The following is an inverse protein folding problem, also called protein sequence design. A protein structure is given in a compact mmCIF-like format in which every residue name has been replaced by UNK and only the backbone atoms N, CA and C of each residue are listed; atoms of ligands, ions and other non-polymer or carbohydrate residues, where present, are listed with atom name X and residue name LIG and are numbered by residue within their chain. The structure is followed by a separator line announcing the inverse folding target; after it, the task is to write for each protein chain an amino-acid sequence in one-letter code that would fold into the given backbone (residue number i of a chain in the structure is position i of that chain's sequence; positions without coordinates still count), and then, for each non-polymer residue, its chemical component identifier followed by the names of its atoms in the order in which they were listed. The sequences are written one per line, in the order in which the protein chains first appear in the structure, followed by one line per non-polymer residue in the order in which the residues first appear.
data_IF_975346004638
#
_entry.id   IF_975346004638
#
_cell.length_a   1.000
_cell.length_b   1.000
_cell.length_c   1.000
_cell.angle_alpha   90.00
_cell.angle_beta   90.00
_cell.angle_gamma   90.00
#
_symmetry.space_group_name_H-M   'P 1'
#
loop_
_entity.id
_entity.type
_entity.pdbx_description
1 polymer ?
#
# COMPACT_ATOMS: atom_id res chain seq x y z
N UNK A 1 8.10 7.34 -7.57
CA UNK A 1 7.34 7.98 -6.56
C UNK A 1 7.83 9.63 -5.66
N UNK A 2 6.97 10.15 -5.46
CA UNK A 2 6.87 11.24 -4.76
C UNK A 2 6.42 10.95 -3.08
N UNK A 3 7.69 10.93 -2.05
CA UNK A 3 7.49 10.89 -1.09
C UNK A 3 7.55 12.02 -0.18
N UNK A 4 6.44 11.95 0.48
CA UNK A 4 6.02 13.88 1.74
C UNK A 4 6.13 13.02 2.83
N UNK A 5 7.50 13.69 3.58
CA UNK A 5 7.19 13.15 4.85
C UNK A 5 6.97 14.17 5.49
N UNK A 6 6.26 14.07 6.81
CA UNK A 6 5.88 15.25 7.87
C UNK A 6 6.03 14.24 9.03
N UNK A 7 6.01 15.53 9.90
CA UNK A 7 6.09 14.75 11.67
C UNK A 7 5.15 15.63 12.75
N UNK A 8 4.76 14.80 13.48
CA UNK A 8 3.87 15.66 14.36
C UNK A 8 4.16 15.65 15.88
N UNK A 9 4.05 16.74 17.24
CA UNK A 9 4.61 16.56 17.91
C UNK A 9 5.96 15.70 18.04
N UNK A 10 6.80 15.99 17.36
CA UNK A 10 8.43 15.50 17.51
C UNK A 10 9.32 16.17 16.30
N UNK A 11 10.43 16.26 16.64
CA UNK A 11 11.26 16.31 15.77
C UNK A 11 11.61 15.46 14.47
N UNK A 12 11.81 15.78 13.25
CA UNK A 12 12.05 15.04 12.03
C UNK A 12 13.69 14.52 12.08
N UNK A 13 14.30 14.01 12.57
CA UNK A 13 15.61 13.61 12.52
C UNK A 13 16.19 13.35 11.99
N UNK A 14 17.75 13.73 10.55
CA UNK A 14 17.59 12.95 9.53
C UNK A 14 17.81 11.62 10.21
N UNK A 15 17.86 10.44 10.73
CA UNK A 15 17.92 9.25 11.08
C UNK A 15 16.91 8.40 10.76
N UNK A 16 15.73 9.63 11.44
CA UNK A 16 14.05 9.07 11.10
C UNK A 16 13.78 9.17 9.71
N UNK A 17 14.19 10.38 8.99
CA UNK A 17 14.02 10.84 7.75
C UNK A 17 14.43 9.63 7.02
N UNK A 18 15.97 8.95 7.34
CA UNK A 18 16.47 8.20 6.29
C UNK A 18 15.64 6.99 6.10
N UNK A 19 15.41 6.47 7.47
CA UNK A 19 14.72 5.15 7.90
C UNK A 19 13.28 5.21 6.97
N UNK A 20 12.48 6.17 7.25
CA UNK A 20 11.41 6.25 6.16
C UNK A 20 11.68 6.14 5.17
N UNK A 21 12.90 6.93 4.56
CA UNK A 21 12.90 6.94 2.65
C UNK A 21 13.12 5.21 2.46
N UNK A 22 14.37 4.83 3.30
CA UNK A 22 14.93 3.97 3.42
C UNK A 22 13.01 2.28 3.05
N UNK A 23 12.80 2.28 3.96
CA UNK A 23 11.15 2.04 3.83
C UNK A 23 10.49 2.09 2.80
N UNK A 24 9.79 3.18 2.68
CA UNK A 24 9.46 3.25 1.94
C UNK A 24 9.56 2.82 0.25
N UNK A 25 10.88 2.95 0.34
CA UNK A 25 11.50 2.56 -1.14
C UNK A 25 11.53 1.29 -1.27
N UNK A 26 11.24 0.15 -0.32
CA UNK A 26 11.44 -0.84 -0.61
C UNK A 26 9.67 -1.34 -1.02
N UNK A 27 8.80 -0.43 -0.99
CA UNK A 27 7.81 -0.50 -1.70
C UNK A 27 7.69 -0.20 -3.25
N UNK A 28 8.25 1.13 -3.37
CA UNK A 28 8.48 1.30 -4.82
C UNK A 28 8.82 0.01 -5.63
N UNK A 29 9.52 -0.88 -4.98
CA UNK A 29 9.90 -2.21 -5.90
C UNK A 29 8.16 -2.48 -6.59
N UNK A 30 7.55 -2.53 -5.52
CA UNK A 30 5.83 -3.43 -5.64
C UNK A 30 5.23 -2.70 -6.69
N UNK A 31 5.63 -1.30 -6.70
CA UNK A 31 4.49 -0.13 -7.53
C UNK A 31 5.20 0.23 -8.86
N UNK A 32 6.52 -0.67 -9.33
CA UNK A 32 7.57 0.07 -10.32
C UNK A 32 6.70 -0.13 -11.35
N UNK A 33 5.83 -1.08 -12.01
CA UNK A 33 5.36 -1.25 -13.26
C UNK A 33 4.42 -0.21 -13.40
N UNK A 34 3.51 -0.08 -12.31
CA UNK A 34 2.81 1.37 -12.40
C UNK A 34 3.40 2.23 -13.09
N UNK A 35 4.34 2.43 -12.31
CA UNK A 35 5.32 3.66 -12.32
C UNK A 35 5.72 3.56 -14.48
N UNK A 36 6.59 2.66 -14.54
CA UNK A 36 6.64 2.66 -15.56
C UNK A 36 5.41 2.73 -17.03
N UNK A 37 4.12 2.43 -16.62
CA UNK A 37 3.38 2.54 -17.31
C UNK A 37 2.45 4.16 -17.03
N UNK A 38 3.02 5.31 -16.96
CA UNK A 38 2.94 6.75 -16.68
C UNK A 38 2.28 7.09 -15.22
N UNK A 39 2.14 5.93 -14.57
CA UNK A 39 0.99 6.14 -12.93
C UNK A 39 2.02 6.65 -12.43
N UNK A 40 1.21 7.91 -12.07
CA UNK A 40 2.18 8.95 -10.95
C UNK A 40 1.80 8.47 -9.67
N UNK A 41 2.86 8.25 -8.63
CA UNK A 41 2.89 7.31 -7.14
C UNK A 41 3.33 8.26 -6.18
N UNK A 42 2.31 8.43 -5.21
CA UNK A 42 2.74 9.83 -4.09
C UNK A 42 2.46 8.85 -2.83
N UNK A 43 3.46 8.87 -2.09
CA UNK A 43 3.50 8.55 -1.05
C UNK A 43 3.26 9.34 0.64
N UNK A 44 2.24 9.82 1.01
CA UNK A 44 2.64 10.60 2.09
C UNK A 44 2.66 10.18 3.38
N UNK A 45 3.75 10.32 4.21
CA UNK A 45 3.92 9.30 5.60
C UNK A 45 4.57 10.09 6.76
N UNK A 46 3.90 10.07 7.43
CA UNK A 46 3.31 11.06 8.79
C UNK A 46 3.86 9.86 9.99
N UNK A 47 4.78 10.70 10.84
CA UNK A 47 5.66 10.19 12.20
C UNK A 47 4.63 11.43 13.32
N UNK A 48 4.80 10.42 14.09
CA UNK A 48 4.26 11.27 15.46
C UNK A 48 4.31 10.78 16.52
N UNK A 49 4.45 11.34 17.82
CA UNK A 49 4.40 11.16 19.33
C UNK A 49 3.37 11.73 19.57
N UNK A 50 3.19 10.92 20.50
CA UNK A 50 1.88 11.02 21.19
C UNK A 50 1.80 10.49 22.44
N UNK A 51 1.72 11.57 23.75
CA UNK A 51 1.51 11.76 25.21
C UNK A 51 0.47 10.47 25.76
N UNK A 52 -0.04 9.20 26.03
CA UNK A 52 -0.68 9.02 26.84
C UNK A 52 -0.99 8.83 28.27
N UNK A 53 -1.80 10.06 28.79
CA UNK A 53 -1.86 10.47 30.44
C UNK A 53 -2.32 9.42 30.93
N UNK A 54 -2.81 8.74 30.83
CA UNK A 54 -3.53 7.29 31.40
C UNK A 54 -2.34 6.45 31.82
N UNK A 55 -0.92 6.32 30.93
CA UNK A 55 0.24 5.52 30.57
C UNK A 55 1.19 6.11 30.82
N UNK A 56 1.80 5.16 31.56
CA UNK A 56 3.43 5.56 31.79
C UNK A 56 4.03 5.33 30.02
N UNK A 57 5.20 6.53 29.67
CA UNK A 57 5.63 5.87 28.20
C UNK A 57 5.21 6.68 27.13
N UNK A 58 5.77 6.99 26.12
CA UNK A 58 5.63 7.43 24.78
C UNK A 58 5.33 6.37 24.11
N UNK A 59 3.79 6.75 23.32
CA UNK A 59 3.48 6.03 22.19
C UNK A 59 3.88 6.63 20.68
N UNK A 60 4.47 5.95 19.84
CA UNK A 60 4.76 6.61 18.74
C UNK A 60 3.72 6.02 17.31
N UNK A 61 3.17 6.95 16.44
CA UNK A 61 2.39 6.77 15.70
C UNK A 61 3.34 7.08 14.47
N UNK A 62 2.66 6.16 13.28
CA UNK A 62 3.13 6.80 11.90
C UNK A 62 1.99 6.06 11.28
N UNK A 63 1.66 6.57 9.80
CA UNK A 63 1.10 6.58 9.42
C UNK A 63 1.20 6.70 7.42
N UNK A 64 0.69 6.23 6.73
CA UNK A 64 1.28 6.33 5.42
C UNK A 64 0.12 5.97 3.94
N UNK A 65 -0.19 7.20 3.41
CA UNK A 65 -1.24 6.93 2.18
C UNK A 65 -0.40 6.89 1.12
N UNK A 66 -0.74 5.85 0.37
CA UNK A 66 0.06 5.61 -1.05
C UNK A 66 -1.19 5.93 -1.98
N UNK A 67 -1.20 6.87 -2.97
CA UNK A 67 -1.85 7.24 -3.88
C UNK A 67 -1.51 6.99 -5.03
N UNK A 68 -1.81 6.03 -5.97
CA UNK A 68 -1.43 5.81 -7.32
C UNK A 68 -2.96 5.08 -8.19
N UNK A 69 -2.81 6.03 -9.11
CA UNK A 69 -3.69 5.42 -10.42
C UNK A 69 -5.11 5.55 -9.85
N UNK A 70 -5.46 6.10 -9.39
CA UNK A 70 -6.97 6.48 -8.39
C UNK A 70 -7.37 5.51 -7.45
N UNK A 71 -6.68 4.87 -7.30
CA UNK A 71 -6.47 3.78 -5.88
C UNK A 71 -5.35 4.68 -4.74
N UNK A 72 -6.28 4.37 -3.40
CA UNK A 72 -5.14 4.75 -1.98
C UNK A 72 -4.89 3.85 -1.40
N UNK A 73 -3.43 3.14 -0.90
CA UNK A 73 -3.36 2.39 0.30
C UNK A 73 -3.29 2.93 1.41
N UNK A 74 -3.68 2.68 2.08
CA UNK A 74 -3.59 3.87 4.05
C UNK A 74 -2.81 2.45 4.88
N UNK A 75 -2.40 3.21 6.03
CA UNK A 75 -1.82 1.92 6.85
C UNK A 75 -1.17 2.87 8.37
N UNK A 76 -1.86 2.87 9.46
CA UNK A 76 -1.46 3.11 10.46
C UNK A 76 -0.76 2.33 11.96
N UNK A 77 -0.22 2.89 12.23
CA UNK A 77 0.48 2.08 13.15
C UNK A 77 0.84 2.83 14.70
N UNK A 78 0.47 2.18 16.00
CA UNK A 78 0.60 3.00 17.08
C UNK A 78 1.61 1.73 18.31
N UNK A 79 2.82 2.28 18.63
CA UNK A 79 3.75 1.08 19.04
C UNK A 79 4.73 2.21 20.18
N UNK A 80 5.37 1.63 20.85
CA UNK A 80 6.23 2.37 22.34
C UNK A 80 7.48 2.98 21.44
N UNK A 81 7.95 1.99 20.26
CA UNK A 81 8.85 2.27 19.19
C UNK A 81 8.98 3.06 17.76
N UNK A 82 9.44 4.17 18.07
CA UNK A 82 9.06 4.96 16.22
C UNK A 82 9.47 3.90 15.41
N UNK A 83 10.09 3.27 15.20
CA UNK A 83 11.00 2.15 14.42
C UNK A 83 10.12 1.03 14.02
N UNK A 84 9.57 0.73 15.09
CA UNK A 84 8.57 -0.21 15.06
C UNK A 84 7.43 -0.04 14.18
N UNK A 85 7.29 0.76 14.88
CA UNK A 85 5.65 1.94 13.86
C UNK A 85 5.57 1.70 12.51
N UNK A 86 6.42 2.08 12.19
CA UNK A 86 7.30 2.52 10.83
C UNK A 86 7.34 0.98 10.15
N UNK A 87 8.18 0.39 10.42
CA UNK A 87 8.12 -1.24 9.72
C UNK A 87 6.78 -1.38 9.43
N UNK A 88 5.53 -1.40 10.67
CA UNK A 88 4.40 -2.05 10.46
C UNK A 88 3.83 -1.31 9.80
N UNK A 89 3.96 -0.31 9.57
CA UNK A 89 3.20 0.49 8.48
C UNK A 89 3.62 -0.09 6.81
N UNK A 90 5.09 -0.39 6.86
CA UNK A 90 5.64 -0.49 5.74
C UNK A 90 5.11 -1.99 5.30
N UNK A 91 4.79 -2.78 6.05
CA UNK A 91 4.68 -4.05 6.17
C UNK A 91 3.43 -4.71 6.10
N UNK A 92 2.42 -3.31 6.30
CA UNK A 92 1.24 -3.51 5.97
C UNK A 92 0.54 -3.06 5.05
N UNK A 93 1.67 -2.10 4.18
CA UNK A 93 1.21 -1.77 2.63
C UNK A 93 1.60 -2.09 1.86
N UNK A 94 2.28 -2.88 2.16
CA UNK A 94 3.35 -4.11 1.27
C UNK A 94 2.03 -5.54 0.90
N UNK A 95 1.72 -5.64 1.95
CA UNK A 95 1.05 -7.15 1.78
C UNK A 95 -0.35 -6.66 1.21
N UNK A 96 -0.80 -5.10 1.53
CA UNK A 96 -2.22 -4.65 0.72
C UNK A 96 -2.18 -4.03 -0.87
N UNK A 97 -0.59 -3.71 -1.17
CA UNK A 97 -0.87 -3.36 -2.46
C UNK A 97 -0.46 -4.84 -3.15
N UNK A 98 0.33 -5.75 -2.69
CA UNK A 98 0.07 -7.31 -3.26
C UNK A 98 -1.05 -7.77 -3.60
N UNK A 99 -2.14 -7.34 -2.44
CA UNK A 99 -2.94 -8.22 -2.24
C UNK A 99 -4.19 -7.95 -3.32
N UNK A 100 -3.91 -6.20 -3.37
CA UNK A 100 -4.65 -5.77 -4.95
C UNK A 100 -4.06 -6.17 -6.28
N UNK A 101 -2.67 -6.07 -6.23
CA UNK A 101 -2.11 -6.69 -7.69
C UNK A 101 -2.85 -7.76 -8.20
N UNK A 102 -2.75 -9.16 -7.21
CA UNK A 102 -3.57 -10.41 -6.91
C UNK A 102 -4.38 -10.64 -7.12
N UNK A 103 -5.44 -9.30 -6.93
CA UNK A 103 -6.74 -9.87 -7.02
C UNK A 103 -7.02 -9.40 -8.45
N UNK A 104 -6.36 -8.31 -8.89
CA UNK A 104 -6.32 -7.74 -10.17
C UNK A 104 -6.31 -8.21 -11.27
N UNK A 105 -5.24 -9.49 -10.79
CA UNK A 105 -4.24 -10.35 -12.01
C UNK A 105 -5.22 -11.14 -11.88
N UNK A 106 -6.31 -11.82 -11.40
CA UNK A 106 -7.00 -13.06 -11.03
C UNK A 106 -8.23 -12.41 -11.69
N UNK A 107 -8.26 -11.22 -11.78
CA UNK A 107 -10.03 -10.49 -12.38
C UNK A 107 -9.62 -10.59 -13.90
N UNK A 108 -8.31 -10.34 -14.06
CA UNK A 108 -8.06 -10.63 -15.61
C UNK A 108 -8.19 -12.08 -16.16
N UNK A 109 -7.19 -12.51 -16.02
CA UNK A 109 -7.32 -14.06 -15.92
C UNK A 109 -8.49 -14.84 -16.12
N UNK A 110 -9.62 -14.28 -15.40
CA UNK A 110 -11.02 -14.68 -15.01
C UNK A 110 -11.83 -14.39 -16.77
N UNK A 111 -11.50 -13.17 -16.73
CA UNK A 111 -11.75 -12.60 -17.89
C UNK A 111 -11.67 -13.01 -19.02
N UNK A 112 -10.27 -13.00 -19.30
CA UNK A 112 -9.83 -13.67 -20.38
C UNK A 112 -10.77 -15.28 -20.61
N UNK A 113 -10.80 -15.75 -19.91
CA UNK A 113 -10.95 -17.22 -19.59
C UNK A 113 -12.25 -17.57 -20.30
N UNK A 114 -13.55 -16.09 -19.67
CA UNK A 114 -14.50 -15.89 -20.53
C UNK A 114 -14.84 -15.98 -21.38
N UNK A 115 -13.92 -14.96 -22.02
CA UNK A 115 -14.06 -14.24 -23.52
C UNK A 115 -13.59 -15.51 -24.06
N UNK A 116 -12.75 -16.35 -23.65
CA UNK A 116 -12.07 -17.41 -24.53
C UNK A 116 -13.76 -18.82 -24.61
N UNK A 117 -14.00 -18.54 -23.77
CA UNK A 117 -15.06 -19.82 -23.82
C UNK A 117 -16.18 -19.34 -24.21
N UNK A 118 -16.89 -17.74 -24.15
CA UNK A 118 -17.76 -17.60 -25.17
C UNK A 118 -17.83 -17.76 -26.61
N UNK A 119 -16.22 -17.44 -26.98
CA UNK A 119 -15.94 -17.48 -28.60
C UNK A 119 -16.19 -19.19 -28.66
N UNK A 120 -15.33 -19.77 -28.07
CA UNK A 120 -15.97 -21.44 -28.74
C UNK A 120 -17.27 -21.93 -28.42
N UNK A 121 -17.92 -21.07 -27.19
CA UNK A 121 -19.41 -21.99 -27.07
C UNK A 121 -20.61 -20.97 -27.97
N UNK A 122 -20.37 -20.65 -28.74
CA UNK A 122 -21.00 -19.66 -29.34
C UNK A 122 -22.51 -20.35 -28.93
N UNK A 123 -22.52 -21.53 -29.23
CA UNK A 123 -23.62 -22.13 -29.58
C UNK A 123 -24.63 -22.72 -28.41
N UNK A 124 -23.68 -23.12 -27.78
CA UNK A 124 -24.44 -23.73 -26.52
C UNK A 124 -23.85 -22.61 -25.13
N UNK A 125 -23.38 -21.77 -25.30
CA UNK A 125 -23.05 -21.71 -23.82
C UNK A 125 -23.83 -20.79 -23.42
N UNK A 126 -23.66 -20.59 -21.72
CA UNK A 126 -23.96 -19.98 -20.89
C UNK A 126 -23.05 -19.28 -20.08
N UNK A 127 -23.26 -17.35 -20.78
CA UNK A 127 -22.46 -17.13 -20.00
C UNK A 127 -22.51 -16.55 -18.07
N UNK A 128 -23.53 -17.13 -17.60
CA UNK A 128 -23.98 -17.34 -16.06
C UNK A 128 -22.83 -18.35 -15.63
N UNK A 129 -22.63 -19.38 -16.12
CA UNK A 129 -21.72 -20.66 -15.86
C UNK A 129 -20.57 -20.36 -15.10
N UNK A 130 -19.86 -19.17 -15.77
CA UNK A 130 -18.00 -18.93 -16.10
C UNK A 130 -18.01 -18.04 -14.52
N UNK A 131 -19.04 -17.90 -14.34
CA UNK A 131 -18.51 -17.51 -12.96
C UNK A 131 -17.41 -16.26 -12.95
N UNK A 132 -17.16 -16.75 -12.93
CA UNK A 132 -16.22 -15.61 -11.97
C UNK A 132 -15.89 -15.33 -12.01
#
# INVERSE_FOLDING_TARGET
MKINLQSKNMELTPAIRDYVIKRVTNLEKVLKNIEEQGGEVTAKFEVGKSTNHHKSGSVFHADCLIVVKGEEFYSSADTEDLYQAIDAVKENLFREINKSKDRKQTLFHRGARSVKKMMKGLSKRNPFTSKY
#
